data_IF_535573575725
#
_entry.id   IF_535573575725
#
_cell.length_a   1.000
_cell.length_b   1.000
_cell.length_c   1.000
_cell.angle_alpha   90.00
_cell.angle_beta   90.00
_cell.angle_gamma   90.00
#
_symmetry.space_group_name_H-M   'P 1'
#
loop_
_entity.id
_entity.type
_entity.pdbx_description
1 polymer ?
#
# COMPACT_ATOMS: atom_id res chain seq x y z
N UNK A 1 -18.08 17.18 -5.23
CA UNK A 1 -19.16 16.01 -4.98
C UNK A 1 -18.05 14.50 -5.03
N UNK A 2 -18.19 13.92 -3.43
CA UNK A 2 -18.41 14.60 -2.71
C UNK A 2 -17.13 13.59 -1.41
N UNK A 3 -16.54 14.74 -1.03
CA UNK A 3 -15.12 14.17 -0.45
C UNK A 3 -15.60 13.52 0.82
N UNK A 4 -17.06 13.81 1.30
CA UNK A 4 -17.19 12.76 2.79
C UNK A 4 -17.48 11.65 2.24
N UNK A 5 -17.61 10.79 1.34
CA UNK A 5 -18.09 9.81 1.36
C UNK A 5 -16.87 9.06 1.14
N UNK A 6 -15.90 9.60 0.43
CA UNK A 6 -14.74 8.84 -0.14
C UNK A 6 -14.11 8.69 1.64
N UNK A 7 -14.05 9.24 2.31
CA UNK A 7 -13.32 9.56 3.90
C UNK A 7 -13.91 8.17 4.46
N UNK A 8 -15.73 8.58 4.46
CA UNK A 8 -16.16 7.50 5.31
C UNK A 8 -16.34 5.75 4.64
N UNK A 9 -15.86 5.48 3.14
CA UNK A 9 -15.52 4.40 2.53
C UNK A 9 -14.15 4.15 3.11
N UNK A 10 -13.50 4.87 3.21
CA UNK A 10 -11.79 4.24 3.71
C UNK A 10 -12.46 3.89 5.29
N UNK A 11 -13.00 5.36 5.79
CA UNK A 11 -13.37 4.94 7.27
C UNK A 11 -13.81 3.12 7.77
N UNK A 12 -14.98 2.86 6.85
CA UNK A 12 -15.13 1.40 6.94
C UNK A 12 -14.05 0.69 6.65
N UNK A 13 -13.65 1.09 5.39
CA UNK A 13 -12.90 -0.57 5.37
C UNK A 13 -11.86 -0.17 6.06
N UNK A 14 -11.06 0.62 7.08
CA UNK A 14 -10.16 0.61 7.92
C UNK A 14 -11.23 -0.14 9.07
N UNK A 15 -12.18 -0.24 9.45
CA UNK A 15 -13.17 -1.01 10.41
C UNK A 15 -13.16 -2.68 10.02
N UNK A 16 -13.06 -2.93 9.00
CA UNK A 16 -12.77 -4.17 8.38
C UNK A 16 -11.34 -4.27 8.56
N UNK A 17 -10.24 -3.94 8.44
CA UNK A 17 -8.86 -4.22 9.00
C UNK A 17 -8.47 -4.37 10.35
N UNK A 18 -9.04 -3.42 11.27
CA UNK A 18 -9.36 -3.30 12.44
C UNK A 18 -9.69 -5.21 13.44
N UNK A 19 -10.66 -5.35 13.03
CA UNK A 19 -11.69 -6.86 12.75
C UNK A 19 -10.87 -8.09 12.43
N UNK A 20 -9.68 -7.60 11.71
CA UNK A 20 -8.84 -8.90 11.36
C UNK A 20 -9.45 -9.76 10.40
N UNK A 21 -10.18 -9.05 9.13
CA UNK A 21 -10.82 -9.85 7.85
C UNK A 21 -9.81 -9.10 6.88
N UNK A 22 -8.93 -10.52 6.85
CA UNK A 22 -7.81 -10.40 5.58
C UNK A 22 -8.36 -10.36 4.07
N UNK A 23 -8.61 -10.18 3.89
CA UNK A 23 -9.32 -9.56 2.01
C UNK A 23 -7.92 -10.21 0.99
N UNK A 24 -7.71 -11.08 0.39
CA UNK A 24 -6.88 -11.15 -0.82
C UNK A 24 -6.73 -9.44 -1.50
N UNK A 25 -4.77 -9.27 -1.69
CA UNK A 25 -5.53 -7.96 -2.70
C UNK A 25 -5.16 -6.82 -1.35
N UNK A 26 -5.92 -6.42 -0.76
CA UNK A 26 -6.16 -5.37 0.39
C UNK A 26 -5.12 -5.44 1.40
N UNK A 27 -4.45 -6.59 1.66
CA UNK A 27 -3.63 -6.72 2.62
C UNK A 27 -2.00 -7.70 1.92
N UNK A 28 -0.96 -7.08 2.14
CA UNK A 28 0.02 -7.27 1.94
C UNK A 28 0.11 -8.36 3.15
N UNK A 29 1.07 -10.01 2.25
CA UNK A 29 1.10 -10.94 3.41
C UNK A 29 -0.07 -11.30 4.23
N UNK A 30 -1.68 -11.04 3.55
CA UNK A 30 -2.58 -11.88 4.10
C UNK A 30 -2.96 -12.62 4.98
N UNK A 31 -2.19 -14.08 4.38
CA UNK A 31 -1.87 -15.39 5.01
C UNK A 31 -0.76 -16.04 6.03
N UNK A 32 -0.06 -14.49 6.00
CA UNK A 32 1.21 -14.90 7.09
C UNK A 32 0.69 -15.05 8.62
N UNK A 33 1.21 -15.81 8.99
CA UNK A 33 1.07 -15.67 10.85
C UNK A 33 1.75 -14.64 11.49
N UNK A 34 1.45 -13.21 10.47
CA UNK A 34 2.07 -12.09 11.30
C UNK A 34 1.16 -11.69 12.42
N UNK A 35 1.21 -11.15 13.91
CA UNK A 35 0.71 -11.36 14.99
C UNK A 35 -0.61 -9.97 15.05
N UNK A 36 -1.52 -10.55 15.50
CA UNK A 36 -2.60 -9.08 15.46
C UNK A 36 -2.34 -8.22 15.68
N UNK A 37 -1.67 -7.74 16.47
CA UNK A 37 -1.07 -6.58 16.97
C UNK A 37 -0.32 -5.98 16.17
N UNK A 38 0.81 -6.30 15.27
CA UNK A 38 1.33 -6.01 14.08
C UNK A 38 0.54 -5.79 12.81
N UNK A 39 -0.58 -6.25 12.75
CA UNK A 39 -2.13 -6.00 11.63
C UNK A 39 -2.76 -4.56 12.33
N UNK A 40 -2.83 -4.18 13.55
CA UNK A 40 -3.64 -3.05 13.71
C UNK A 40 -2.50 -1.82 13.67
N UNK A 41 -1.52 -1.80 13.64
CA UNK A 41 -0.62 -1.01 13.75
C UNK A 41 -0.15 -0.66 12.19
N UNK A 42 -0.20 -1.30 10.93
CA UNK A 42 -0.36 -1.34 9.85
C UNK A 42 -1.76 -0.61 9.77
N UNK A 43 -2.63 -0.91 9.76
CA UNK A 43 -4.13 -0.09 9.99
C UNK A 43 -4.08 1.55 10.35
N UNK A 44 -3.37 1.41 11.57
CA UNK A 44 -3.06 2.87 11.75
C UNK A 44 -2.51 3.65 10.86
N UNK A 45 -1.26 2.94 10.62
CA UNK A 45 -0.29 3.76 9.24
C UNK A 45 -1.06 3.78 7.86
N UNK A 46 -2.25 3.10 7.11
CA UNK A 46 -2.79 3.85 6.21
C UNK A 46 -3.48 4.68 6.68
N UNK A 47 -4.28 5.60 7.55
CA UNK A 47 -4.43 6.75 7.46
C UNK A 47 -3.64 7.84 7.49
N UNK A 48 -2.24 7.90 7.72
CA UNK A 48 -1.19 8.56 7.20
C UNK A 48 -0.86 8.68 5.98
N UNK A 49 -1.23 7.56 4.92
CA UNK A 49 -0.88 7.45 3.34
C UNK A 49 -2.22 7.73 2.55
N UNK A 50 -3.62 7.49 3.21
CA UNK A 50 -4.33 8.64 3.01
C UNK A 50 -4.81 9.73 2.75
N UNK A 51 -4.09 10.60 3.86
CA UNK A 51 -3.93 11.89 4.16
C UNK A 51 -2.44 12.24 2.98
N UNK A 52 -1.72 11.35 3.37
CA UNK A 52 -0.36 11.67 2.08
C UNK A 52 -1.09 11.96 0.39
N UNK A 53 -1.61 10.91 0.16
CA UNK A 53 -2.31 10.85 -1.36
C UNK A 53 -3.15 11.82 -0.84
N UNK A 54 -4.53 11.95 -0.34
CA UNK A 54 -5.65 13.03 -0.70
C UNK A 54 -4.28 14.70 -0.87
N UNK A 55 -3.44 14.96 0.11
CA UNK A 55 -2.86 16.37 -0.01
C UNK A 55 -1.92 15.90 -1.41
N UNK A 56 -1.66 15.33 -1.76
CA UNK A 56 -1.01 14.80 -3.35
C UNK A 56 -1.91 15.24 -4.02
N UNK A 57 -3.01 14.73 -4.17
CA UNK A 57 -4.04 15.13 -5.40
C UNK A 57 -4.79 16.46 -5.51
N UNK A 58 -4.16 17.35 -4.09
CA UNK A 58 -4.94 18.76 -4.30
C UNK A 58 -2.96 19.50 -4.35
N UNK A 59 -1.88 19.35 -4.25
CA UNK A 59 -0.49 19.94 -4.16
C UNK A 59 0.02 18.93 -4.94
N UNK A 60 0.92 19.47 -5.57
CA UNK A 60 1.73 19.11 -6.88
C UNK A 60 2.90 19.05 -6.08
N UNK A 61 3.50 19.78 -5.29
CA UNK A 61 4.88 19.67 -4.90
C UNK A 61 5.20 18.58 -3.96
N UNK A 62 3.47 18.12 -3.29
CA UNK A 62 2.91 16.75 -1.99
C UNK A 62 3.36 15.61 -3.37
N UNK A 63 2.79 15.64 -4.19
CA UNK A 63 2.66 14.36 -5.46
C UNK A 63 4.09 13.68 -5.37
N UNK A 64 5.16 14.41 -5.69
CA UNK A 64 6.61 14.17 -5.42
C UNK A 64 6.67 13.18 -4.46
N UNK A 65 6.45 13.84 -3.22
CA UNK A 65 6.47 12.75 -2.35
C UNK A 65 5.66 11.43 -1.90
N UNK A 66 4.77 11.60 -2.25
CA UNK A 66 3.96 10.21 -2.35
C UNK A 66 4.62 9.58 -3.91
N UNK A 67 5.03 9.75 -4.37
CA UNK A 67 5.76 9.19 -5.23
C UNK A 67 7.01 8.38 -4.73
N UNK A 68 7.65 9.04 -4.11
CA UNK A 68 8.90 8.52 -3.36
C UNK A 68 8.84 7.63 -2.34
N UNK A 69 7.48 8.43 -1.73
CA UNK A 69 7.16 6.71 -0.29
C UNK A 69 6.66 5.60 -1.14
N UNK A 70 5.99 6.34 -2.32
CA UNK A 70 5.40 5.00 -2.64
C UNK A 70 6.89 3.92 -3.40
N UNK A 71 7.91 4.44 -4.10
CA UNK A 71 9.38 3.65 -4.44
C UNK A 71 9.63 3.22 -3.21
N UNK A 72 9.76 3.84 -2.29
CA UNK A 72 10.66 3.08 -0.98
C UNK A 72 9.70 1.96 -0.32
N UNK A 73 8.44 2.17 -0.60
CA UNK A 73 7.32 0.75 -0.64
C UNK A 73 7.21 0.06 -1.11
N UNK A 74 7.85 -0.21 -2.52
CA UNK A 74 8.24 -1.22 -3.12
C UNK A 74 9.46 -1.56 -3.02
N UNK A 75 10.42 -0.92 -2.63
CA UNK A 75 11.50 -1.91 -2.23
C UNK A 75 11.56 -2.40 -1.25
N UNK A 76 11.05 -1.73 -0.37
CA UNK A 76 10.88 -2.32 1.31
C UNK A 76 9.78 -3.93 0.59
N UNK A 77 9.05 -3.94 0.02
CA UNK A 77 8.40 -4.83 0.34
C UNK A 77 9.30 -6.11 -0.86
N UNK A 78 9.88 -5.60 -1.80
CA UNK A 78 10.84 -6.40 -2.53
C UNK A 78 11.75 -6.91 -1.17
N UNK A 79 12.10 -6.19 -1.05
CA UNK A 79 13.19 -6.85 0.22
C UNK A 79 12.49 -7.51 1.43
N UNK A 80 11.37 -7.14 1.30
CA UNK A 80 10.71 -8.55 2.39
C UNK A 80 10.70 -9.59 1.69
N UNK A 81 10.36 -9.59 0.52
CA UNK A 81 9.60 -10.85 -0.26
C UNK A 81 10.90 -11.61 -0.36
N UNK A 82 12.21 -10.73 -0.90
CA UNK A 82 13.26 -11.96 -0.52
C UNK A 82 14.24 -12.53 0.22
N UNK A 83 13.61 -11.76 1.81
CA UNK A 83 13.98 -11.92 3.22
C UNK A 83 13.86 -13.37 3.05
N UNK A 84 14.88 -14.08 4.03
CA UNK A 84 14.75 -15.27 4.66
C UNK A 84 13.32 -15.40 5.49
N UNK A 85 13.51 -14.27 6.50
CA UNK A 85 11.94 -14.29 7.52
C UNK A 85 10.66 -14.39 6.75
N UNK A 86 10.66 -14.00 5.50
CA UNK A 86 9.43 -14.30 4.73
C UNK A 86 9.34 -16.00 5.36
N UNK A 87 10.30 -16.13 4.15
CA UNK A 87 10.60 -17.77 4.12
C UNK A 87 9.98 -18.51 5.58
N UNK A 88 10.65 -17.95 6.29
CA UNK A 88 10.66 -18.81 7.83
C UNK A 88 9.31 -18.67 8.30
N UNK A 89 8.07 -17.79 7.44
CA UNK A 89 7.07 -18.18 8.04
C UNK A 89 5.84 -18.49 6.96
N UNK A 90 6.17 -19.10 5.76
CA UNK A 90 5.28 -19.54 5.10
C UNK A 90 5.10 -21.09 5.58
N UNK A 91 4.23 -21.65 5.37
CA UNK A 91 3.89 -23.01 5.50
C UNK A 91 4.42 -24.20 4.08
N UNK A 92 4.75 -24.90 4.32
CA UNK A 92 5.52 -25.90 3.53
C UNK A 92 4.58 -26.18 2.59
N UNK A 93 4.61 -25.61 1.42
CA UNK A 93 3.90 -25.70 -0.44
C UNK A 93 4.01 -24.34 -0.27
N UNK A 94 3.70 -23.29 0.31
CA UNK A 94 3.16 -21.88 0.33
C UNK A 94 4.13 -21.05 -1.14
N UNK A 95 3.41 -20.45 -1.95
CA UNK A 95 4.04 -19.94 -2.68
C UNK A 95 4.18 -18.38 -2.25
N UNK A 96 5.23 -18.01 -2.66
CA UNK A 96 5.39 -16.42 -2.32
C UNK A 96 4.52 -15.73 -3.86
N UNK A 97 4.14 -16.22 -4.88
CA UNK A 97 3.37 -15.86 -5.61
C UNK A 97 2.40 -14.36 -5.24
N UNK A 98 2.16 -15.01 -4.73
CA UNK A 98 0.65 -13.83 -4.35
C UNK A 98 1.52 -12.23 -3.77
N UNK A 99 2.54 -12.66 -2.79
CA UNK A 99 2.89 -11.20 -2.81
C UNK A 99 3.96 -10.69 -3.36
N UNK A 100 4.23 -11.19 -4.65
CA UNK A 100 4.98 -10.76 -5.89
C UNK A 100 3.99 -10.06 -7.01
N UNK A 101 2.83 -10.51 -6.49
CA UNK A 101 1.69 -9.71 -7.53
C UNK A 101 1.54 -8.85 -6.62
N UNK A 102 1.14 -8.57 -5.32
CA UNK A 102 0.72 -7.38 -4.91
C UNK A 102 2.20 -6.50 -4.98
N UNK A 103 2.67 -6.53 -4.81
CA UNK A 103 4.30 -5.94 -4.80
C UNK A 103 4.24 -5.15 -6.59
N UNK A 104 4.35 -6.06 -7.40
CA UNK A 104 3.78 -5.60 -8.92
C UNK A 104 3.28 -4.63 -9.03
N UNK A 105 1.73 -4.61 -8.39
CA UNK A 105 0.69 -3.89 -8.74
C UNK A 105 0.93 -2.60 -7.98
N UNK A 106 1.84 -2.43 -7.04
CA UNK A 106 1.81 -0.92 -6.45
C UNK A 106 3.07 -0.47 -7.40
N UNK A 107 4.31 -1.39 -7.52
CA UNK A 107 4.92 -0.83 -8.77
C UNK A 107 4.90 0.06 -9.98
N UNK A 108 3.86 -0.82 -10.42
CA UNK A 108 2.38 -0.68 -11.54
C UNK A 108 2.39 0.98 -11.45
N UNK A 109 1.59 1.03 -10.25
CA UNK A 109 0.68 1.99 -9.95
C UNK A 109 1.56 2.93 -9.95
N UNK A 110 2.51 3.12 -9.21
CA UNK A 110 4.11 4.25 -8.59
C UNK A 110 3.95 4.50 -10.66
N UNK A 111 4.89 3.67 -11.31
CA UNK A 111 5.31 3.93 -12.43
C UNK A 111 4.03 4.74 -13.03
N UNK A 112 3.08 4.18 -13.45
CA UNK A 112 1.51 5.31 -13.93
C UNK A 112 1.69 6.79 -13.31
N UNK A 113 1.83 6.76 -11.76
CA UNK A 113 2.03 8.53 -11.20
C UNK A 113 3.40 8.97 -11.99
N UNK A 114 4.56 8.15 -11.56
CA UNK A 114 5.71 9.20 -12.29
C UNK A 114 5.42 9.27 -14.12
N UNK A 115 4.31 8.58 -14.37
CA UNK A 115 4.30 9.40 -16.23
C UNK A 115 3.42 10.31 -16.28
N UNK A 116 2.63 10.60 -15.37
CA UNK A 116 1.14 11.36 -15.29
C UNK A 116 2.18 12.62 -14.54
N UNK A 117 3.09 12.36 -13.73
CA UNK A 117 3.45 13.71 -12.66
C UNK A 117 4.57 14.09 -14.01
N UNK A 118 5.06 13.86 -14.67
CA UNK A 118 6.42 14.17 -15.54
C UNK A 118 5.11 14.83 -16.81
N UNK A 119 3.94 14.28 -17.00
CA UNK A 119 3.65 14.59 -18.26
C UNK A 119 2.37 16.01 -17.65
N UNK A 120 2.06 16.13 -16.69
CA UNK A 120 1.60 17.39 -16.20
C UNK A 120 2.75 18.11 -16.06
N UNK A 121 3.74 18.12 -15.88
CA UNK A 121 5.04 19.02 -15.55
C UNK A 121 5.15 19.52 -17.10
N UNK A 122 5.10 19.31 -18.07
CA UNK A 122 5.52 19.71 -19.40
C UNK A 122 4.44 20.25 -20.18
N UNK A 123 2.94 20.37 -19.65
CA UNK A 123 1.48 21.23 -20.01
C UNK A 123 1.72 22.34 -18.94
N UNK A 124 2.64 23.28 -18.37
CA UNK A 124 2.35 24.16 -17.03
C UNK A 124 3.48 24.99 -17.51
#
# INVERSE_FOLDING_TARGET
MHSWLESLIFAAWQLHIFFGIKVPVLFVYYDTPFYAYQDKIISFAVCAYIALFYSASQHRSVALNAIIVLAVTVLGLSSVNLSSSLASVLEEGQSTLPYWLQTGAIAFYLVALVVLYIKDGKSS
#
